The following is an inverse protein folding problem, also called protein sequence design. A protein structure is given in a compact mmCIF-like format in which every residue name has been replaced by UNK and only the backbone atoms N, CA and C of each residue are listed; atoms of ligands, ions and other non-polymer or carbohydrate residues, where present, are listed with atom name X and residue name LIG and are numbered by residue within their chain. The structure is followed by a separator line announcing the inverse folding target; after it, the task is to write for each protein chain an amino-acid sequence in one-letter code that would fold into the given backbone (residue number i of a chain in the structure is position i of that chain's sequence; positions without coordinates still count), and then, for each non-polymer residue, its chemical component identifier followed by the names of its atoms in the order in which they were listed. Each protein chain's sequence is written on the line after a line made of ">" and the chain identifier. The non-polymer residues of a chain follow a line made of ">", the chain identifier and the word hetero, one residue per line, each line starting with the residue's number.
data_IF_801738660994
#
_entry.id   IF_801738660994
#
_cell.length_a   1.000
_cell.length_b   1.000
_cell.length_c   1.000
_cell.angle_alpha   90.00
_cell.angle_beta   90.00
_cell.angle_gamma   90.00
#
_symmetry.space_group_name_H-M   'P 1'
#
loop_
_entity.id
_entity.type
_entity.pdbx_description
1 polymer ?
#
# COMPACT_ATOMS: atom_id res chain seq x y z
N UNK A 1 -11.04 -26.31 40.21
CA UNK A 1 -10.55 -25.30 40.00
C UNK A 1 -9.25 -24.89 39.53
N UNK A 2 -8.41 -26.00 39.84
CA UNK A 2 -6.70 -24.82 39.09
C UNK A 2 -6.92 -25.37 37.72
N UNK A 3 -7.35 -26.63 37.35
CA UNK A 3 -7.14 -27.25 35.95
C UNK A 3 -7.99 -25.81 35.13
N UNK A 4 -9.17 -25.72 35.38
CA UNK A 4 -9.78 -24.55 34.48
C UNK A 4 -9.44 -23.08 34.39
N UNK A 5 -8.59 -22.69 35.18
CA UNK A 5 -7.63 -21.21 35.78
C UNK A 5 -6.44 -21.46 34.56
N UNK A 6 -5.95 -22.76 34.16
CA UNK A 6 -5.25 -22.81 33.43
C UNK A 6 -5.30 -23.02 31.75
N UNK A 7 -6.57 -23.23 31.65
CA UNK A 7 -7.24 -23.95 30.35
C UNK A 7 -7.45 -22.15 30.11
N UNK A 8 -8.26 -21.41 30.95
CA UNK A 8 -8.02 -20.15 30.84
C UNK A 8 -7.31 -19.34 30.17
N UNK A 9 -6.06 -19.65 30.81
CA UNK A 9 -4.64 -18.75 30.65
C UNK A 9 -4.29 -18.83 28.78
N UNK A 10 -4.05 -20.43 28.56
CA UNK A 10 -4.18 -20.31 28.05
C UNK A 10 -4.71 -19.68 26.36
N UNK A 11 -6.36 -19.77 26.41
CA UNK A 11 -7.11 -19.31 25.61
C UNK A 11 -7.13 -18.00 25.55
N UNK A 12 -6.60 -17.47 26.37
CA UNK A 12 -6.21 -15.86 26.64
C UNK A 12 -4.75 -15.55 25.94
N UNK A 13 -3.67 -16.46 26.13
CA UNK A 13 -2.68 -15.93 25.28
C UNK A 13 -2.77 -16.66 23.93
N UNK A 14 -3.53 -17.65 23.45
CA UNK A 14 -3.60 -17.64 21.91
C UNK A 14 -4.53 -16.70 21.44
N UNK A 15 -5.69 -15.88 21.79
CA UNK A 15 -6.09 -14.78 21.58
C UNK A 15 -5.48 -13.62 21.30
N UNK A 16 -4.32 -13.49 22.31
CA UNK A 16 -3.37 -12.05 22.07
C UNK A 16 -2.56 -12.52 20.81
N UNK A 17 -2.34 -14.02 20.23
CA UNK A 17 -1.49 -13.60 19.33
C UNK A 17 -2.32 -13.70 17.86
N UNK A 18 -3.38 -13.40 17.64
CA UNK A 18 -4.25 -13.27 16.26
C UNK A 18 -4.66 -11.63 16.24
N UNK A 19 -4.41 -10.76 17.35
CA UNK A 19 -4.23 -9.86 17.11
C UNK A 19 -3.27 -8.88 16.18
N UNK A 20 -2.18 -9.46 16.11
CA UNK A 20 -1.13 -8.84 15.09
C UNK A 20 -0.91 -8.85 13.63
N UNK A 21 -2.22 -8.18 12.97
CA UNK A 21 -2.03 -8.62 11.27
C UNK A 21 -2.46 -6.65 10.98
N UNK A 22 -1.65 -6.07 10.63
CA UNK A 22 -1.78 -4.53 9.65
C UNK A 22 -2.10 -5.32 7.87
N UNK A 23 -3.21 -5.33 7.65
CA UNK A 23 -3.44 -5.77 6.26
C UNK A 23 -3.09 -4.29 5.95
N UNK A 24 -1.52 -4.07 4.89
CA UNK A 24 -1.23 -3.15 4.40
C UNK A 24 -1.87 -3.26 2.79
N UNK A 25 -3.01 -2.37 2.42
CA UNK A 25 -3.44 -2.59 1.29
C UNK A 25 -2.63 -1.42 0.37
N UNK A 26 -2.30 -1.96 -0.46
CA UNK A 26 -1.99 -1.07 -1.75
C UNK A 26 -2.20 -0.56 -2.71
N UNK A 27 -2.39 0.82 -3.17
CA UNK A 27 -3.46 1.48 -3.41
C UNK A 27 -2.11 1.69 -5.07
N UNK A 28 -3.49 1.55 -6.13
CA UNK A 28 -2.52 2.53 -7.17
C UNK A 28 -3.68 3.26 -8.07
N UNK A 29 -2.86 4.53 -7.95
CA UNK A 29 -3.39 5.89 -8.68
C UNK A 29 -2.86 5.72 -9.96
N UNK A 30 -3.55 5.64 -11.19
CA UNK A 30 -3.20 5.09 -12.64
C UNK A 30 -4.05 6.68 -13.47
N UNK A 31 -3.95 6.26 -14.88
CA UNK A 31 -4.28 7.29 -15.92
C UNK A 31 -4.40 8.63 -15.29
N UNK A 32 -2.47 8.90 -15.25
CA UNK A 32 -2.41 9.87 -14.65
C UNK A 32 -1.19 10.58 -15.78
N UNK A 33 -1.09 11.81 -15.68
CA UNK A 33 0.21 12.32 -16.44
C UNK A 33 1.11 12.69 -14.98
N UNK A 34 1.91 11.85 -14.69
CA UNK A 34 2.65 12.08 -13.39
C UNK A 34 4.04 12.61 -13.18
N UNK A 35 4.47 13.58 -12.69
CA UNK A 35 5.92 14.04 -12.63
C UNK A 35 6.56 14.04 -11.19
N UNK A 36 8.18 13.40 -11.61
CA UNK A 36 8.70 13.67 -9.90
C UNK A 36 9.89 14.31 -10.37
N UNK A 37 10.87 14.66 -8.82
CA UNK A 37 12.07 14.85 -9.30
C UNK A 37 12.91 13.08 -8.81
N UNK A 38 13.99 12.98 -9.35
CA UNK A 38 14.93 12.22 -9.17
C UNK A 38 16.44 12.81 -9.21
N UNK A 39 17.84 12.31 -8.95
CA UNK A 39 19.11 12.67 -9.11
C UNK A 39 19.42 12.91 -9.89
N UNK A 40 18.25 12.24 -11.20
CA UNK A 40 18.84 12.49 -12.40
C UNK A 40 18.27 13.62 -13.60
N UNK A 41 17.50 14.57 -12.20
CA UNK A 41 15.99 15.47 -13.00
C UNK A 41 14.94 14.92 -12.81
N UNK A 42 14.09 15.52 -13.98
CA UNK A 42 12.92 15.12 -14.03
C UNK A 42 12.31 14.06 -14.62
N UNK A 43 11.29 13.33 -13.72
CA UNK A 43 10.60 12.11 -14.34
C UNK A 43 9.17 11.55 -14.71
N UNK A 44 8.81 11.31 -15.55
CA UNK A 44 7.65 11.30 -15.53
C UNK A 44 6.74 9.77 -15.39
N UNK A 45 5.64 9.34 -14.88
CA UNK A 45 5.15 8.37 -14.82
C UNK A 45 3.74 8.44 -15.53
N UNK A 46 2.95 7.43 -15.34
CA UNK A 46 1.23 7.00 -16.12
C UNK A 46 0.39 6.16 -14.77
N UNK A 47 1.05 6.00 -13.47
CA UNK A 47 0.78 5.06 -12.67
C UNK A 47 1.84 5.27 -11.24
N UNK A 48 0.95 5.24 -9.79
CA UNK A 48 1.92 4.97 -9.29
C UNK A 48 1.35 4.12 -7.60
N UNK A 49 2.30 3.56 -7.08
CA UNK A 49 1.88 2.08 -6.34
C UNK A 49 2.24 2.95 -4.93
N UNK A 50 0.97 3.01 -3.96
CA UNK A 50 1.12 3.38 -2.86
C UNK A 50 1.03 2.52 -1.73
N UNK A 51 1.85 2.16 -0.48
CA UNK A 51 1.67 1.52 0.77
C UNK A 51 2.21 2.17 2.03
N UNK A 52 1.42 2.20 3.08
CA UNK A 52 1.56 2.71 4.16
C UNK A 52 1.60 4.18 4.09
N UNK A 53 1.89 5.21 3.63
CA UNK A 53 2.43 5.98 3.13
C UNK A 53 3.26 6.58 1.84
N UNK A 54 4.02 5.59 1.62
CA UNK A 54 5.18 5.07 0.68
C UNK A 54 5.44 5.20 -0.45
N UNK A 55 5.49 5.93 -1.27
CA UNK A 55 5.69 5.14 -2.80
C UNK A 55 6.61 3.96 -3.02
N UNK A 56 5.76 3.09 -3.27
CA UNK A 56 6.60 1.38 -3.74
C UNK A 56 7.15 1.60 -5.04
N UNK A 57 6.33 2.10 -6.37
CA UNK A 57 7.01 2.14 -7.66
C UNK A 57 6.12 3.20 -8.28
N UNK A 58 6.89 4.10 -9.29
CA UNK A 58 5.97 4.79 -10.40
C UNK A 58 6.21 3.86 -11.71
N UNK A 59 5.14 3.94 -12.51
CA UNK A 59 5.43 3.24 -13.92
C UNK A 59 4.35 3.29 -14.58
N UNK A 60 4.63 2.09 -15.77
CA UNK A 60 3.14 2.59 -16.82
C UNK A 60 1.98 2.17 -16.07
N UNK A 61 0.87 1.97 -16.77
CA UNK A 61 -0.48 1.38 -16.20
C UNK A 61 -0.70 0.02 -15.86
N UNK A 62 0.17 -0.63 -17.05
CA UNK A 62 -0.09 -1.87 -17.58
C UNK A 62 1.20 -2.67 -16.12
N UNK A 63 1.90 -1.94 -16.15
CA UNK A 63 3.66 -2.67 -15.23
C UNK A 63 3.30 -2.46 -14.02
N UNK A 64 2.30 -1.77 -13.60
CA UNK A 64 1.82 -1.81 -11.86
C UNK A 64 0.66 -2.87 -11.66
N UNK A 65 -0.42 -2.64 -12.72
CA UNK A 65 -1.57 -3.82 -12.68
C UNK A 65 -1.00 -4.98 -12.48
N UNK A 66 -0.11 -5.33 -13.42
CA UNK A 66 0.71 -6.83 -12.93
C UNK A 66 1.28 -7.14 -11.98
N UNK A 67 2.05 -5.81 -11.39
CA UNK A 67 2.88 -6.22 -10.29
C UNK A 67 1.85 -5.77 -8.88
N UNK A 68 0.84 -5.99 -8.89
CA UNK A 68 0.02 -5.44 -7.75
C UNK A 68 -1.66 -5.58 -8.07
N UNK A 69 -1.88 -6.72 -8.31
CA UNK A 69 -3.14 -7.22 -9.03
C UNK A 69 -4.20 -7.54 -8.10
N UNK A 70 -3.73 -6.86 -6.37
CA UNK A 70 -5.08 -6.85 -5.64
C UNK A 70 -4.75 -5.68 -4.84
N UNK A 71 -4.64 -4.55 -5.52
CA UNK A 71 -4.71 -2.89 -5.41
C UNK A 71 -5.90 -2.52 -5.51
N UNK A 72 -6.10 -1.66 -4.50
CA UNK A 72 -6.74 -0.85 -4.76
C UNK A 72 -7.02 0.22 -5.73
N UNK A 73 -7.78 0.36 -6.86
CA UNK A 73 -7.15 1.50 -8.17
C UNK A 73 -8.10 2.54 -8.15
N UNK A 74 -7.25 3.92 -8.33
CA UNK A 74 -8.06 4.87 -8.25
C UNK A 74 -7.72 5.93 -9.50
N UNK A 75 -8.93 5.76 -10.57
CA UNK A 75 -8.76 6.40 -11.99
C UNK A 75 -8.17 8.04 -11.49
N UNK A 76 -7.03 8.38 -12.16
CA UNK A 76 -6.38 9.87 -12.10
C UNK A 76 -7.02 10.47 -13.17
N UNK A 77 -7.84 10.12 -14.34
CA UNK A 77 -8.71 10.72 -15.21
C UNK A 77 -8.05 11.71 -16.43
N UNK A 78 -6.76 11.12 -16.25
CA UNK A 78 -5.76 11.92 -17.26
C UNK A 78 -5.14 13.04 -16.27
N UNK A 79 -5.32 13.23 -15.40
CA UNK A 79 -5.01 14.77 -14.35
C UNK A 79 -3.37 14.69 -14.28
N UNK A 80 -2.83 15.71 -13.99
CA UNK A 80 -1.85 15.82 -13.96
C UNK A 80 -1.45 15.65 -12.40
N UNK A 81 -0.07 14.52 -12.17
CA UNK A 81 -0.11 14.60 -10.77
C UNK A 81 1.63 15.14 -10.28
N UNK A 82 1.70 16.09 -9.37
CA UNK A 82 3.07 16.47 -8.82
C UNK A 82 3.50 16.27 -7.51
N UNK A 83 4.59 15.92 -7.27
CA UNK A 83 4.84 16.20 -6.42
C UNK A 83 4.17 17.13 -5.21
N UNK A 84 4.04 17.24 -3.82
CA UNK A 84 4.10 18.25 -2.98
C UNK A 84 4.50 19.22 -2.97
N UNK A 85 3.95 20.24 -2.75
CA UNK A 85 4.71 21.59 -2.49
C UNK A 85 5.38 21.89 -0.89
N UNK A 86 6.66 22.01 -1.31
CA UNK A 86 7.89 21.88 0.11
C UNK A 86 7.67 23.93 -0.15
#
# INVERSE_FOLDING_TARGET
>A
MISITRTVTLVFAILFLISCGKDTQTTIIHNINGYSNSAAGLITFEAIAISEGKVLETGSHEALLDSYPNAELIDGEGRTMLPGLI
#
